data_IF_946907049728
#
_entry.id   IF_946907049728
#
_cell.length_a   1.000
_cell.length_b   1.000
_cell.length_c   1.000
_cell.angle_alpha   90.00
_cell.angle_beta   90.00
_cell.angle_gamma   90.00
#
_symmetry.space_group_name_H-M   'P 1'
#
loop_
_entity.id
_entity.type
_entity.pdbx_description
1 polymer ?
#
# COMPACT_ATOMS: atom_id res chain seq x y z
N UNK A 1 1.98 28.28 17.39
CA UNK A 1 0.58 28.05 16.38
C UNK A 1 0.81 28.49 14.81
N UNK A 2 1.43 27.44 14.22
CA UNK A 2 1.75 27.09 12.63
C UNK A 2 0.75 27.08 12.05
N UNK A 3 1.04 28.78 11.19
CA UNK A 3 0.18 29.37 10.19
C UNK A 3 -0.39 28.19 8.79
N UNK A 4 -1.46 27.80 9.09
CA UNK A 4 -2.06 26.85 8.02
C UNK A 4 -2.18 27.80 6.57
N UNK A 5 -1.50 28.86 6.34
CA UNK A 5 -1.87 30.41 5.30
C UNK A 5 -1.36 29.68 3.83
N UNK A 6 -0.20 28.98 3.94
CA UNK A 6 0.33 28.43 2.64
C UNK A 6 0.09 27.08 1.96
N UNK A 7 -1.35 26.48 2.39
CA UNK A 7 -1.84 25.45 1.89
C UNK A 7 -2.87 26.10 0.74
N UNK A 8 -2.77 26.86 0.02
CA UNK A 8 -3.06 27.43 -1.38
C UNK A 8 -3.27 25.89 -2.25
N UNK A 9 -4.64 24.97 -1.84
CA UNK A 9 -5.44 24.35 -2.38
C UNK A 9 -5.00 24.07 -4.36
N UNK A 10 -4.73 22.80 -3.71
CA UNK A 10 -4.21 21.81 -5.50
C UNK A 10 -4.71 22.00 -5.58
N UNK A 11 -5.33 21.88 -6.61
CA UNK A 11 -6.18 22.35 -8.06
C UNK A 11 -6.93 20.80 -7.62
N UNK A 12 -8.11 21.19 -8.32
CA UNK A 12 -9.06 19.26 -7.88
C UNK A 12 -8.23 17.93 -8.94
N UNK A 13 -7.70 18.64 -10.17
CA UNK A 13 -7.11 18.16 -11.15
C UNK A 13 -5.91 17.52 -10.65
N UNK A 14 -5.19 18.21 -9.43
CA UNK A 14 -3.73 17.48 -9.26
C UNK A 14 -4.33 16.07 -8.30
N UNK A 15 -4.87 16.83 -7.30
CA UNK A 15 -5.54 15.76 -6.05
C UNK A 15 -6.13 14.36 -6.88
N UNK A 16 -7.07 14.52 -8.05
CA UNK A 16 -7.01 13.82 -8.50
C UNK A 16 -6.62 11.96 -9.35
N UNK A 17 -5.31 12.44 -9.83
CA UNK A 17 -4.20 11.15 -9.90
C UNK A 17 -3.72 10.72 -8.37
N UNK A 18 -3.94 11.31 -7.84
CA UNK A 18 -3.08 11.11 -6.29
C UNK A 18 -4.44 10.00 -5.74
N UNK A 19 -5.59 10.81 -5.68
CA UNK A 19 -6.67 9.63 -5.19
C UNK A 19 -7.02 9.09 -6.36
N UNK A 20 -7.27 9.16 -7.63
CA UNK A 20 -7.24 7.29 -8.39
C UNK A 20 -6.36 6.11 -8.06
N UNK A 21 -4.82 6.71 -7.94
CA UNK A 21 -4.12 5.96 -7.41
C UNK A 21 -4.02 5.55 -5.90
N UNK A 22 -4.87 5.91 -4.86
CA UNK A 22 -5.37 5.50 -3.68
C UNK A 22 -6.17 4.49 -3.88
N UNK A 23 -7.25 4.01 -4.58
CA UNK A 23 -7.91 3.45 -4.68
C UNK A 23 -7.68 2.26 -5.14
N UNK A 24 -6.42 1.96 -6.16
CA UNK A 24 -6.00 1.07 -6.39
C UNK A 24 -5.16 0.17 -5.30
N UNK A 25 -4.81 0.93 -4.06
CA UNK A 25 -4.45 0.17 -2.92
C UNK A 25 -5.50 -0.42 -2.11
N UNK A 26 -6.23 -0.37 -1.87
CA UNK A 26 -7.62 -1.00 -0.59
C UNK A 26 -7.66 -2.44 -1.83
N UNK A 27 -7.63 -1.71 -3.33
CA UNK A 27 -8.37 -3.14 -4.35
C UNK A 27 -7.18 -3.99 -4.27
N UNK A 28 -5.61 -3.47 -4.09
CA UNK A 28 -5.00 -4.87 -4.47
C UNK A 28 -4.70 -5.59 -3.10
N UNK A 29 -4.86 -4.96 -1.92
CA UNK A 29 -4.92 -5.75 -0.66
C UNK A 29 -6.19 -6.80 -0.40
N UNK A 30 -7.32 -6.16 -0.41
CA UNK A 30 -7.96 -7.14 -0.59
C UNK A 30 -8.52 -7.76 -1.21
N UNK A 31 -8.55 -7.39 -2.58
CA UNK A 31 -9.35 -7.98 -3.79
C UNK A 31 -8.29 -10.04 -3.65
N UNK A 32 -6.95 -10.03 -3.14
CA UNK A 32 -6.56 -10.91 -3.41
C UNK A 32 -7.13 -11.97 -2.29
N UNK A 33 -7.81 -11.32 -1.60
CA UNK A 33 -8.91 -12.65 -0.39
C UNK A 33 -9.35 -13.54 -1.32
N UNK A 34 -10.13 -12.87 -2.09
CA UNK A 34 -10.93 -13.69 -3.13
C UNK A 34 -10.50 -14.36 -4.48
N UNK A 35 -9.17 -14.79 -4.20
CA UNK A 35 -8.32 -15.10 -5.44
C UNK A 35 -7.37 -16.43 -4.71
N UNK A 36 -7.55 -16.53 -2.95
CA UNK A 36 -6.89 -17.16 -2.56
C UNK A 36 -7.51 -18.73 -2.50
N UNK A 37 -8.35 -19.25 -2.85
CA UNK A 37 -9.02 -20.50 -3.05
C UNK A 37 -8.48 -20.65 -4.78
N UNK A 38 -8.68 -20.10 -5.63
CA UNK A 38 -8.16 -20.12 -7.09
C UNK A 38 -6.22 -20.17 -7.21
N UNK A 39 -5.84 -19.20 -6.06
CA UNK A 39 -4.14 -19.60 -6.61
C UNK A 39 -3.58 -20.97 -5.50
N UNK A 40 -4.46 -21.36 -4.70
CA UNK A 40 -4.18 -22.51 -4.22
C UNK A 40 -4.60 -23.82 -4.63
N UNK A 41 -5.67 -23.35 -5.88
CA UNK A 41 -5.73 -24.75 -7.14
C UNK A 41 -4.32 -24.80 -7.82
N UNK A 42 -4.22 -23.58 -8.57
CA UNK A 42 -3.11 -23.88 -9.14
C UNK A 42 -1.99 -23.91 -8.67
N UNK A 43 -1.13 -23.72 -7.84
CA UNK A 43 -0.10 -24.01 -7.20
C UNK A 43 -0.48 -25.28 -6.64
N UNK A 44 -1.59 -26.20 -6.10
CA UNK A 44 -1.50 -27.60 -5.53
C UNK A 44 -1.00 -27.31 -4.41
N UNK A 45 -0.88 -26.10 -3.12
CA UNK A 45 -0.78 -25.94 -2.51
C UNK A 45 -2.12 -25.79 -1.44
N UNK A 46 -1.91 -25.50 0.36
CA UNK A 46 -2.46 -25.37 0.99
C UNK A 46 -3.09 -24.09 1.61
N UNK A 47 -4.41 -23.62 1.31
CA UNK A 47 -4.78 -22.47 1.88
C UNK A 47 -4.28 -21.78 2.80
N UNK A 48 -3.95 -22.49 4.08
CA UNK A 48 -2.45 -21.97 5.03
C UNK A 48 -1.80 -21.09 4.62
N UNK A 49 -0.88 -21.91 3.23
CA UNK A 49 0.34 -21.32 2.69
C UNK A 49 -0.11 -19.94 2.02
N UNK A 50 -1.05 -20.15 1.46
CA UNK A 50 -1.37 -18.93 0.78
C UNK A 50 -2.24 -17.57 1.42
N UNK A 51 -2.65 -17.91 3.03
CA UNK A 51 -3.13 -16.90 3.90
C UNK A 51 -2.18 -16.37 3.98
N UNK A 52 -0.55 -16.60 4.36
CA UNK A 52 0.59 -15.66 4.85
C UNK A 52 0.74 -14.55 3.57
N UNK A 53 0.03 -14.71 2.64
CA UNK A 53 -0.25 -13.40 1.41
C UNK A 53 -0.36 -12.31 2.68
N UNK A 54 -1.78 -12.24 3.29
CA UNK A 54 -2.39 -11.90 4.19
C UNK A 54 -1.15 -10.72 5.02
N UNK A 55 -0.92 -12.29 5.62
CA UNK A 55 0.22 -11.73 7.06
C UNK A 55 1.51 -11.18 6.84
N UNK A 56 2.09 -11.44 6.01
CA UNK A 56 3.09 -10.49 5.42
C UNK A 56 3.18 -9.44 4.69
N UNK A 57 1.95 -8.64 4.43
CA UNK A 57 0.83 -8.01 3.92
C UNK A 57 1.25 -6.76 4.76
N UNK A 58 0.56 -6.93 6.66
CA UNK A 58 -0.03 -6.74 7.57
C UNK A 58 1.06 -6.61 8.54
N UNK A 59 2.22 -7.52 8.59
CA UNK A 59 3.62 -7.35 9.49
C UNK A 59 4.08 -5.53 8.92
N UNK A 60 4.58 -5.56 7.68
CA UNK A 60 4.90 -4.22 7.60
C UNK A 60 4.36 -2.90 7.91
N UNK A 61 3.17 -3.29 7.49
CA UNK A 61 1.87 -1.99 7.32
C UNK A 61 1.87 -1.21 8.70
N UNK A 62 1.57 -2.61 9.78
CA UNK A 62 1.19 -1.92 11.16
C UNK A 62 2.55 -1.52 11.73
N UNK A 63 3.53 -2.15 11.59
CA UNK A 63 4.51 -2.09 12.33
C UNK A 63 4.93 -0.06 11.54
N UNK A 64 5.25 0.11 10.07
CA UNK A 64 5.58 1.44 9.53
C UNK A 64 4.10 2.37 9.60
N UNK A 65 3.25 1.98 9.84
CA UNK A 65 1.76 2.87 9.62
C UNK A 65 2.21 3.78 11.28
N UNK A 66 2.67 3.13 11.98
CA UNK A 66 2.69 3.83 13.78
C UNK A 66 3.58 5.22 13.30
N UNK A 67 4.84 5.11 12.56
CA UNK A 67 6.06 5.90 12.53
C UNK A 67 5.75 6.84 11.10
N UNK A 68 5.00 6.42 9.98
CA UNK A 68 4.53 7.24 9.09
C UNK A 68 3.65 8.68 9.43
N UNK A 69 3.49 9.19 10.50
CA UNK A 69 3.18 10.60 10.47
C UNK A 69 4.22 11.19 10.56
N UNK A 70 5.36 10.87 11.64
CA UNK A 70 5.86 11.88 12.58
C UNK A 70 7.00 11.72 11.05
N UNK A 71 7.64 10.86 9.71
CA UNK A 71 8.32 10.63 8.82
C UNK A 71 7.72 12.21 8.17
N UNK A 72 6.36 11.90 7.29
CA UNK A 72 5.55 13.12 7.20
C UNK A 72 5.75 14.57 7.39
N UNK A 73 5.79 14.66 8.81
CA UNK A 73 6.11 15.60 9.61
C UNK A 73 7.58 16.43 8.82
N UNK A 74 8.63 15.67 9.12
CA UNK A 74 10.10 15.77 8.73
C UNK A 74 9.77 16.06 7.21
N UNK A 75 9.84 15.02 6.36
CA UNK A 75 10.13 14.84 4.81
C UNK A 75 8.74 15.55 4.19
N UNK A 76 8.28 16.13 4.46
CA UNK A 76 6.57 16.45 3.59
C UNK A 76 5.78 15.66 3.53
N UNK A 77 4.29 15.54 3.75
CA UNK A 77 3.28 14.33 3.18
C UNK A 77 3.29 14.47 2.05
N UNK A 78 3.53 15.13 0.93
CA UNK A 78 2.99 15.02 -0.49
C UNK A 78 4.58 14.13 -0.75
N UNK A 79 5.70 14.28 -0.37
CA UNK A 79 6.87 13.70 -0.86
C UNK A 79 6.60 12.08 -0.08
N UNK A 80 6.20 12.14 0.95
CA UNK A 80 5.77 10.60 1.91
C UNK A 80 5.05 9.83 1.24
N UNK A 81 3.90 10.45 0.65
CA UNK A 81 2.36 10.01 0.07
C UNK A 81 3.26 9.16 -1.66
N UNK A 82 3.93 10.36 -2.25
CA UNK A 82 4.55 9.79 -3.58
C UNK A 82 5.38 8.77 -3.33
N UNK A 83 6.18 8.63 -2.20
CA UNK A 83 7.12 7.34 -2.00
C UNK A 83 6.31 6.02 -1.80
N UNK A 84 5.34 5.68 -0.56
CA UNK A 84 4.42 5.45 -0.60
C UNK A 84 3.68 4.53 -1.52
N UNK A 85 3.16 5.40 -2.34
CA UNK A 85 2.28 4.93 -3.73
C UNK A 85 3.29 4.59 -4.59
N UNK A 86 4.61 4.55 -5.00
CA UNK A 86 5.49 4.28 -6.04
C UNK A 86 5.70 2.77 -5.21
N UNK A 87 6.06 2.59 -3.93
CA UNK A 87 6.46 1.02 -3.48
C UNK A 87 5.32 -0.03 -3.34
N UNK A 88 4.34 0.87 -3.42
CA UNK A 88 3.16 0.09 -3.26
C UNK A 88 2.57 -0.43 -4.71
N UNK A 89 2.79 0.23 -5.81
CA UNK A 89 2.59 0.27 -6.68
C UNK A 89 3.35 -1.14 -7.44
N UNK A 90 4.61 -0.87 -7.01
CA UNK A 90 5.82 -1.78 -7.40
C UNK A 90 5.68 -2.98 -6.95
N UNK A 91 5.07 -3.44 -5.70
CA UNK A 91 5.06 -4.56 -5.37
C UNK A 91 3.77 -4.69 -5.74
N UNK A 92 2.47 -4.54 -6.28
CA UNK A 92 1.45 -4.52 -7.38
C UNK A 92 1.92 -5.16 -8.43
N UNK A 93 2.56 -4.82 -9.18
CA UNK A 93 3.49 -5.14 -10.48
C UNK A 93 3.75 -6.71 -10.37
N UNK A 94 4.70 -6.62 -8.78
CA UNK A 94 5.27 -8.06 -8.53
C UNK A 94 4.59 -9.02 -7.85
N UNK A 95 3.53 -8.75 -7.34
CA UNK A 95 2.26 -9.80 -7.04
C UNK A 95 1.32 -10.43 -8.32
N UNK A 96 1.07 -9.49 -9.30
CA UNK A 96 0.73 -10.04 -10.85
C UNK A 96 1.61 -10.32 -11.59
N UNK A 97 2.77 -10.46 -11.27
CA UNK A 97 3.77 -10.98 -12.62
C UNK A 97 4.47 -12.64 -11.76
N UNK A 98 3.79 -12.52 -10.28
CA UNK A 98 4.65 -13.73 -9.46
C UNK A 98 4.40 -15.17 -10.04
N UNK A 99 5.26 -15.54 -9.95
CA UNK A 99 5.12 -16.82 -10.68
C UNK A 99 5.12 -18.00 -9.57
N UNK A 100 5.60 -17.66 -8.47
CA UNK A 100 5.28 -18.89 -7.39
C UNK A 100 5.23 -18.04 -6.31
N UNK A 101 4.76 -19.14 -5.14
CA UNK A 101 3.92 -18.46 -4.22
C UNK A 101 5.19 -17.65 -2.84
N UNK A 102 6.82 -17.72 -3.09
CA UNK A 102 7.31 -17.33 -2.82
C UNK A 102 7.79 -15.87 -2.63
N UNK A 103 7.44 -15.46 -4.03
CA UNK A 103 7.82 -14.13 -4.78
C UNK A 103 6.61 -13.10 -4.48
N UNK A 104 5.46 -14.04 -4.42
CA UNK A 104 4.28 -13.56 -4.37
C UNK A 104 3.96 -13.18 -2.60
N UNK A 105 4.69 -13.82 -1.69
CA UNK A 105 4.80 -13.52 -0.67
C UNK A 105 5.75 -12.40 -0.46
N UNK A 106 6.86 -12.23 -0.93
CA UNK A 106 8.03 -11.49 -0.84
C UNK A 106 7.32 -9.81 -1.94
N UNK A 107 6.97 -9.87 -2.54
CA UNK A 107 5.92 -8.60 -3.61
C UNK A 107 4.69 -8.29 -2.55
N UNK A 108 4.31 -9.25 -1.49
CA UNK A 108 3.21 -9.12 -0.27
C UNK A 108 4.28 -7.92 0.67
N UNK A 109 5.20 -8.55 0.98
CA UNK A 109 5.77 -7.48 1.94
C UNK A 109 6.22 -6.33 1.50
N UNK A 110 6.80 -6.02 0.17
CA UNK A 110 6.68 -4.90 -0.36
C UNK A 110 5.72 -3.94 -0.47
N UNK A 111 4.46 -4.30 -0.52
CA UNK A 111 3.31 -3.59 -1.17
C UNK A 111 2.36 -3.44 0.34
N UNK A 112 2.99 -4.17 1.42
CA UNK A 112 2.19 -3.72 2.63
C UNK A 112 3.15 -2.49 3.08
N UNK A 113 4.58 -2.67 3.20
CA UNK A 113 5.43 -1.51 3.36
C UNK A 113 5.17 0.00 2.57
N UNK A 114 5.04 -0.34 1.62
CA UNK A 114 4.13 1.27 0.67
C UNK A 114 3.17 1.61 1.14
N UNK A 115 1.96 0.74 1.88
CA UNK A 115 0.76 1.04 2.07
C UNK A 115 0.67 1.29 2.84
N UNK A 116 1.90 1.34 4.23
CA UNK A 116 2.01 2.00 5.48
C UNK A 116 1.94 3.60 5.35
N UNK A 117 2.15 3.98 4.56
CA UNK A 117 2.64 4.95 4.11
C UNK A 117 1.38 6.19 3.31
N UNK A 118 0.13 5.43 3.15
CA UNK A 118 -0.38 5.88 2.23
C UNK A 118 -1.85 5.93 3.27
N UNK A 119 -2.03 4.99 3.67
CA UNK A 119 -3.91 4.78 4.76
C UNK A 119 -3.59 6.24 5.72
N UNK A 120 -2.64 6.14 6.24
CA UNK A 120 -2.76 7.66 7.43
C UNK A 120 -2.58 8.53 7.11
N UNK A 121 -1.81 9.24 5.86
CA UNK A 121 -1.35 10.18 5.46
C UNK A 121 -2.41 10.91 4.60
N UNK A 122 -3.09 9.74 3.81
CA UNK A 122 -4.46 10.21 3.24
C UNK A 122 -5.88 10.79 3.86
N UNK A 123 -5.76 10.33 5.10
CA UNK A 123 -6.39 11.11 5.81
C UNK A 123 -6.41 11.58 7.03
N UNK A 124 -5.26 12.00 6.95
CA UNK A 124 -4.33 13.30 7.34
C UNK A 124 -4.37 14.63 6.63
N UNK A 125 -4.82 14.30 5.41
CA UNK A 125 -5.23 15.69 4.43
C UNK A 125 -6.48 15.42 4.33
N UNK A 126 -7.31 14.88 4.52
CA UNK A 126 -8.94 15.19 4.32
C UNK A 126 -9.51 15.63 5.63
#
# INVERSE_FOLDING_TARGET
>A
MVSYGDLKLATWRQLLPIYLGAVIGPLGGVGVITLLPTLAREWQTNIQWISLTVTLYMIPYVIFQLFSGSIAQVFNTRRTLLFGLGIYSLGGLFCGLSPTLEILLGARFIQGFGAAFIAPLVLADL
#
